data_IF_186805022930
#
_entry.id   IF_186805022930
#
_cell.length_a   1.000
_cell.length_b   1.000
_cell.length_c   1.000
_cell.angle_alpha   90.00
_cell.angle_beta   90.00
_cell.angle_gamma   90.00
#
_symmetry.space_group_name_H-M   'P 1'
#
loop_
_entity.id
_entity.type
_entity.pdbx_description
1 polymer ?
#
# COMPACT_ATOMS: atom_id res chain seq x y z
N UNK A 1 29.69 28.45 38.82
CA UNK A 1 28.40 28.24 38.04
C UNK A 1 28.40 27.20 36.60
N UNK A 2 27.97 26.04 37.00
CA UNK A 2 27.79 25.10 36.19
C UNK A 2 27.09 25.84 34.30
N UNK A 3 28.20 26.18 33.61
CA UNK A 3 27.69 25.80 32.08
C UNK A 3 26.69 25.29 31.85
N UNK A 4 25.72 25.88 32.10
CA UNK A 4 24.61 24.89 31.61
C UNK A 4 24.18 25.38 29.53
N UNK A 5 25.22 24.55 28.90
CA UNK A 5 25.45 25.14 27.76
C UNK A 5 23.95 24.10 26.88
N UNK A 6 23.11 24.96 26.47
CA UNK A 6 22.10 24.45 25.75
C UNK A 6 22.01 23.71 24.24
N UNK A 7 21.84 22.65 23.87
CA UNK A 7 22.76 21.93 22.61
C UNK A 7 21.24 21.37 22.19
N UNK A 8 21.30 21.48 20.98
CA UNK A 8 20.10 21.00 20.05
C UNK A 8 20.28 19.37 20.22
N UNK A 9 21.75 18.65 20.85
CA UNK A 9 21.50 17.64 21.00
C UNK A 9 20.72 16.94 21.86
N UNK A 10 21.02 18.15 23.55
CA UNK A 10 20.20 17.84 24.36
C UNK A 10 18.53 18.16 24.57
N UNK A 11 18.28 18.82 23.72
CA UNK A 11 16.62 18.74 23.51
C UNK A 11 16.32 16.98 22.86
N UNK A 12 17.05 16.78 22.41
CA UNK A 12 16.59 15.51 21.66
C UNK A 12 17.22 15.32 20.30
N UNK A 13 17.43 16.27 19.65
CA UNK A 13 17.73 16.28 17.79
C UNK A 13 18.80 16.09 18.00
N UNK A 14 19.64 14.81 16.96
CA UNK A 14 21.11 14.87 16.78
C UNK A 14 21.36 14.64 14.90
N UNK A 15 21.46 16.15 15.10
CA UNK A 15 21.88 16.58 13.56
C UNK A 15 23.29 15.79 13.12
N UNK A 16 24.18 15.02 13.20
CA UNK A 16 24.98 14.53 12.86
C UNK A 16 24.61 12.94 12.67
N UNK A 17 23.12 12.23 13.04
CA UNK A 17 22.95 11.25 13.00
C UNK A 17 21.91 11.39 12.18
N UNK A 18 20.87 12.68 11.89
CA UNK A 18 20.14 13.19 10.76
C UNK A 18 21.18 12.55 9.43
N UNK A 19 22.20 14.05 9.02
CA UNK A 19 22.96 13.36 8.22
C UNK A 19 23.86 12.26 7.69
N UNK A 20 24.08 11.36 8.56
CA UNK A 20 24.46 9.85 8.04
C UNK A 20 23.26 9.26 7.64
N UNK A 21 21.82 9.41 7.75
CA UNK A 21 20.45 8.94 7.66
C UNK A 21 20.93 9.28 6.33
N UNK A 22 20.55 10.58 5.72
CA UNK A 22 20.45 11.09 4.54
C UNK A 22 21.14 10.73 3.27
N UNK A 23 22.81 10.73 3.96
CA UNK A 23 23.68 10.10 2.75
C UNK A 23 23.04 8.43 2.76
N UNK A 24 22.95 7.74 3.67
CA UNK A 24 22.31 6.40 3.62
C UNK A 24 21.29 6.38 2.26
N UNK A 25 20.45 7.54 2.52
CA UNK A 25 19.09 7.48 1.67
C UNK A 25 19.73 7.86 0.31
N UNK A 26 20.54 8.55 0.27
CA UNK A 26 21.22 9.08 -1.15
C UNK A 26 21.98 7.91 -2.12
N UNK A 27 22.20 6.95 -0.76
CA UNK A 27 23.22 6.23 -1.92
C UNK A 27 22.07 4.97 -2.02
N UNK A 28 21.25 4.51 -1.28
CA UNK A 28 19.85 3.65 -1.72
C UNK A 28 18.81 3.98 -2.64
N UNK A 29 18.65 5.28 -2.59
CA UNK A 29 17.50 5.55 -3.62
C UNK A 29 17.97 5.67 -4.96
N UNK A 30 18.95 5.60 -4.94
CA UNK A 30 19.92 5.11 -6.73
C UNK A 30 18.93 4.30 -7.71
N UNK A 31 18.67 2.90 -6.34
CA UNK A 31 18.61 1.92 -6.83
C UNK A 31 17.03 1.55 -7.56
N UNK A 32 16.46 3.19 -7.01
CA UNK A 32 15.04 2.69 -7.76
C UNK A 32 14.77 3.56 -8.78
N UNK A 33 15.70 4.05 -9.18
CA UNK A 33 15.96 5.14 -11.05
C UNK A 33 15.76 4.31 -11.55
N UNK A 34 15.12 4.69 -12.96
CA UNK A 34 14.72 3.76 -13.98
C UNK A 34 15.76 4.60 -14.89
N UNK A 35 16.38 3.63 -15.90
CA UNK A 35 17.32 4.11 -16.92
C UNK A 35 17.00 4.12 -17.49
N UNK A 36 15.56 4.20 -18.11
CA UNK A 36 15.08 4.82 -19.46
C UNK A 36 14.62 6.36 -19.09
N UNK A 37 14.55 6.61 -18.18
CA UNK A 37 13.96 8.04 -17.79
C UNK A 37 15.36 8.88 -17.81
N UNK A 38 16.21 8.33 -16.95
CA UNK A 38 17.53 9.09 -17.21
C UNK A 38 17.63 10.65 -16.63
N UNK A 39 17.06 10.27 -15.03
CA UNK A 39 16.84 11.47 -14.14
C UNK A 39 18.42 11.17 -13.45
N UNK A 40 19.25 11.17 -13.56
CA UNK A 40 20.98 10.65 -13.45
C UNK A 40 21.33 12.28 -13.27
N UNK A 41 20.73 13.32 -13.71
CA UNK A 41 21.03 15.32 -13.66
C UNK A 41 20.76 15.08 -12.58
N UNK A 42 19.80 14.99 -12.00
CA UNK A 42 18.94 15.59 -10.65
C UNK A 42 19.38 14.85 -9.13
N UNK A 43 20.10 15.74 -8.11
CA UNK A 43 20.52 15.46 -7.24
C UNK A 43 19.03 15.66 -6.08
N UNK A 44 18.21 14.87 -6.28
CA UNK A 44 16.97 15.01 -5.14
C UNK A 44 17.16 14.94 -4.16
N UNK A 45 17.90 13.79 -3.50
CA UNK A 45 17.66 13.96 -1.93
C UNK A 45 19.06 15.02 -1.41
N UNK A 46 18.44 15.42 0.09
CA UNK A 46 19.22 16.39 0.09
C UNK A 46 18.64 17.94 -0.55
N UNK A 47 18.28 17.90 -1.14
CA UNK A 47 17.69 18.98 -2.19
C UNK A 47 16.87 19.87 -1.31
N UNK A 48 16.33 21.04 -1.39
CA UNK A 48 15.25 21.98 -0.74
C UNK A 48 14.10 20.77 -1.71
N UNK A 49 13.64 21.07 -3.04
CA UNK A 49 12.67 20.26 -3.54
C UNK A 49 13.01 19.03 -4.33
N UNK A 50 11.92 18.53 -4.81
CA UNK A 50 12.61 17.04 -5.73
C UNK A 50 11.71 16.87 -7.03
N UNK A 51 13.06 17.00 -8.48
CA UNK A 51 12.32 17.90 -9.32
C UNK A 51 12.18 16.40 -10.15
N UNK A 52 11.20 16.01 -10.97
CA UNK A 52 11.05 15.31 -11.76
C UNK A 52 10.39 15.68 -13.41
N UNK A 53 11.13 15.56 -14.49
CA UNK A 53 11.25 16.01 -15.91
C UNK A 53 10.44 14.94 -16.28
N UNK A 54 9.43 15.29 -16.66
CA UNK A 54 8.21 14.85 -17.56
C UNK A 54 8.24 15.17 -19.05
N UNK A 55 9.12 15.49 -19.20
CA UNK A 55 9.32 15.96 -21.14
C UNK A 55 9.89 14.83 -21.84
N UNK A 56 10.49 13.82 -21.04
CA UNK A 56 10.80 12.20 -21.37
C UNK A 56 9.54 11.79 -21.67
N UNK A 57 8.61 11.72 -20.79
CA UNK A 57 7.38 11.10 -21.21
C UNK A 57 6.31 11.25 -22.54
N UNK A 58 6.47 10.04 -23.67
CA UNK A 58 5.75 10.31 -24.43
C UNK A 58 4.56 10.06 -24.28
N UNK A 59 3.85 10.91 -23.81
CA UNK A 59 2.47 10.57 -22.94
C UNK A 59 1.31 11.58 -23.63
N UNK A 60 0.37 11.61 -24.42
CA UNK A 60 -0.24 12.69 -25.55
C UNK A 60 -1.26 13.03 -23.99
N UNK A 61 -1.72 14.16 -24.20
CA UNK A 61 -2.57 14.83 -23.05
C UNK A 61 -2.05 14.06 -21.76
N UNK A 62 -1.36 14.46 -20.88
CA UNK A 62 -1.28 13.59 -19.72
C UNK A 62 -2.07 14.24 -18.39
N UNK A 63 -2.41 13.20 -17.28
CA UNK A 63 -3.29 13.54 -16.48
C UNK A 63 -1.96 13.02 -15.02
N UNK A 64 -1.87 13.92 -14.37
CA UNK A 64 -1.33 13.48 -12.75
C UNK A 64 -2.47 12.64 -12.06
N UNK A 65 -1.75 12.44 -11.45
CA UNK A 65 -2.84 11.57 -10.61
C UNK A 65 -1.95 11.40 -8.95
N UNK A 66 -2.19 11.87 -8.30
CA UNK A 66 -1.91 11.11 -6.86
C UNK A 66 -2.24 10.88 -5.74
N UNK A 67 -1.57 10.39 -5.14
CA UNK A 67 -2.55 9.33 -3.38
C UNK A 67 -1.30 9.56 -2.36
N UNK A 68 -1.53 9.92 -1.34
CA UNK A 68 -1.31 9.75 -0.18
C UNK A 68 -1.53 9.04 0.70
N UNK A 69 -0.88 8.22 1.52
CA UNK A 69 -1.61 7.00 2.71
C UNK A 69 -0.10 6.96 3.97
N UNK A 70 -0.57 6.40 4.87
CA UNK A 70 0.03 5.89 5.76
C UNK A 70 0.06 4.04 6.14
N UNK A 71 0.31 3.35 6.76
CA UNK A 71 1.11 1.88 7.29
C UNK A 71 -0.57 2.01 8.63
N UNK A 72 -0.84 2.91 8.80
CA UNK A 72 -2.09 2.79 10.55
C UNK A 72 -1.01 2.03 11.59
N UNK A 73 -2.04 1.07 12.26
CA UNK A 73 -1.54 0.63 13.74
C UNK A 73 -0.48 -0.56 13.16
N UNK A 74 -0.18 -1.21 12.04
CA UNK A 74 0.56 -2.31 11.72
C UNK A 74 2.12 -2.03 12.01
N UNK A 75 2.47 -0.64 12.64
CA UNK A 75 3.67 0.09 12.89
C UNK A 75 3.71 -0.76 14.41
N UNK A 76 2.42 -0.86 15.34
CA UNK A 76 2.42 -1.20 16.56
C UNK A 76 3.13 -2.75 16.32
N UNK A 77 2.41 -2.99 15.40
CA UNK A 77 2.57 -4.81 15.57
C UNK A 77 4.17 -5.19 15.51
N UNK A 78 4.68 -4.22 13.88
CA UNK A 78 6.12 -4.18 13.73
C UNK A 78 7.12 -3.97 14.92
N UNK A 79 6.68 -2.89 15.72
CA UNK A 79 7.30 -2.20 17.02
C UNK A 79 7.39 -3.34 18.08
N UNK A 80 6.18 -4.03 18.33
CA UNK A 80 6.45 -5.33 19.46
C UNK A 80 6.97 -6.49 18.64
N UNK A 81 7.47 -6.87 17.69
CA UNK A 81 7.58 -7.85 17.15
C UNK A 81 9.36 -7.43 17.05
N UNK A 82 9.97 -6.02 16.82
CA UNK A 82 11.10 -5.98 16.20
C UNK A 82 11.10 -5.68 14.64
N UNK A 83 10.65 -5.82 14.13
CA UNK A 83 10.34 -6.37 12.41
C UNK A 83 9.90 -4.99 11.75
N UNK A 84 10.66 -4.71 10.95
CA UNK A 84 10.65 -3.27 9.99
C UNK A 84 10.82 -3.63 8.83
N UNK A 85 11.47 -4.35 8.09
CA UNK A 85 11.25 -4.20 6.94
C UNK A 85 10.68 -4.23 6.10
N UNK A 86 8.93 -5.14 6.18
CA UNK A 86 8.25 -4.77 5.43
C UNK A 86 7.10 -3.52 5.29
N UNK A 87 7.41 -2.74 6.53
CA UNK A 87 6.99 -1.72 6.64
C UNK A 87 6.67 -1.17 5.73
N UNK A 88 8.09 -0.27 5.40
CA UNK A 88 8.19 0.85 4.02
C UNK A 88 7.83 -0.03 3.07
N UNK A 89 7.63 -1.46 2.54
CA UNK A 89 6.76 -2.15 1.60
C UNK A 89 5.50 -1.93 1.59
N UNK A 90 4.84 -1.80 2.58
CA UNK A 90 3.28 -1.84 3.07
C UNK A 90 3.02 0.12 2.99
N UNK A 91 3.84 0.96 3.02
CA UNK A 91 3.53 2.19 2.87
C UNK A 91 3.55 2.19 1.22
N UNK A 92 4.81 2.17 0.48
CA UNK A 92 4.11 2.33 -1.13
C UNK A 92 3.15 1.82 -1.31
N UNK A 93 3.07 0.19 -1.02
CA UNK A 93 2.08 -0.02 -1.45
C UNK A 93 0.42 0.73 -1.17
N UNK A 94 0.37 1.04 0.08
CA UNK A 94 -0.89 1.97 0.32
C UNK A 94 -1.05 2.67 -0.83
N UNK A 95 -0.13 3.81 -1.28
CA UNK A 95 -0.53 5.00 -1.94
C UNK A 95 -0.38 4.22 -3.62
N UNK A 96 0.61 3.53 -3.84
CA UNK A 96 0.64 3.17 -5.43
C UNK A 96 -0.41 2.71 -5.84
N UNK A 97 -1.18 1.15 -5.46
CA UNK A 97 -2.01 0.69 -5.47
C UNK A 97 -3.11 1.58 -5.78
N UNK A 98 -3.53 3.22 -4.91
CA UNK A 98 -4.82 3.60 -5.28
C UNK A 98 -4.45 4.57 -6.77
N UNK A 99 -2.92 4.92 -7.06
CA UNK A 99 -3.21 5.38 -8.35
C UNK A 99 -3.50 4.67 -9.39
N UNK A 100 -2.70 3.11 -9.35
CA UNK A 100 -3.33 2.05 -10.67
C UNK A 100 -4.96 2.00 -10.39
N UNK A 101 -5.88 2.51 -9.56
CA UNK A 101 -7.39 2.76 -9.36
C UNK A 101 -7.51 3.10 -11.07
N UNK A 102 -7.20 4.44 -11.07
CA UNK A 102 -7.01 4.94 -12.44
C UNK A 102 -6.34 5.14 -13.52
N UNK A 103 -5.71 3.74 -13.44
CA UNK A 103 -4.75 3.33 -14.42
C UNK A 103 -3.49 3.88 -14.62
N UNK A 104 -3.20 4.76 -13.50
CA UNK A 104 -1.96 5.95 -13.57
C UNK A 104 -0.90 5.34 -13.36
N UNK A 105 0.32 5.48 -14.21
CA UNK A 105 1.50 4.58 -13.49
C UNK A 105 2.02 5.62 -12.67
N UNK A 106 2.74 4.84 -11.81
CA UNK A 106 3.28 5.50 -10.26
C UNK A 106 5.02 6.20 -11.16
N UNK A 107 5.08 7.16 -10.94
CA UNK A 107 6.26 7.98 -11.43
C UNK A 107 7.12 8.32 -10.43
N UNK A 108 6.96 8.65 -9.19
CA UNK A 108 7.77 8.38 -8.18
C UNK A 108 7.19 8.41 -6.53
N UNK A 109 8.09 8.75 -5.86
CA UNK A 109 7.66 8.51 -4.56
C UNK A 109 8.67 9.18 -3.77
N UNK A 110 7.69 9.79 -2.59
CA UNK A 110 8.18 10.72 -1.57
C UNK A 110 7.77 10.40 -0.18
N UNK A 111 8.31 10.13 1.02
CA UNK A 111 8.26 9.25 2.60
C UNK A 111 8.15 11.00 3.55
N UNK A 112 7.20 10.47 4.82
CA UNK A 112 7.61 11.36 5.65
C UNK A 112 7.90 10.23 7.03
N UNK A 113 8.79 10.16 7.52
CA UNK A 113 9.25 9.62 8.99
C UNK A 113 9.12 10.38 10.11
N UNK A 114 8.15 10.46 10.97
CA UNK A 114 8.12 11.17 12.25
C UNK A 114 8.05 10.28 13.59
N UNK A 115 9.75 10.64 14.45
CA UNK A 115 10.15 10.08 15.11
C UNK A 115 10.12 10.37 16.49
N UNK A 116 10.17 10.06 17.38
CA UNK A 116 10.72 10.65 19.01
C UNK A 116 11.86 10.62 18.80
N UNK A 117 12.75 9.84 19.09
CA UNK A 117 14.43 9.95 18.67
C UNK A 117 14.98 9.13 17.32
N UNK A 118 15.62 9.33 16.49
CA UNK A 118 16.39 8.46 15.05
C UNK A 118 17.24 7.76 15.45
N UNK A 119 16.37 6.35 15.30
CA UNK A 119 16.86 5.00 15.84
C UNK A 119 17.65 4.50 14.32
N UNK A 120 18.94 4.82 14.11
CA UNK A 120 19.69 4.37 12.55
C UNK A 120 19.25 3.06 12.22
N UNK A 121 19.10 2.06 12.95
CA UNK A 121 19.38 0.58 12.56
C UNK A 121 17.62 0.28 12.04
N UNK A 122 16.86 1.03 12.87
CA UNK A 122 15.16 0.84 12.69
C UNK A 122 15.04 1.80 11.30
N UNK A 123 15.25 2.80 10.78
CA UNK A 123 14.75 3.56 10.42
C UNK A 123 15.40 3.22 9.03
N UNK A 124 16.86 2.68 8.57
CA UNK A 124 17.17 1.99 7.68
C UNK A 124 16.75 0.70 7.08
N UNK A 125 16.32 0.42 8.17
CA UNK A 125 15.59 -1.39 7.81
C UNK A 125 13.74 -0.56 7.27
N UNK A 126 13.42 0.53 7.08
CA UNK A 126 11.80 1.22 6.85
C UNK A 126 12.07 1.35 5.46
N UNK A 127 13.55 2.45 5.87
CA UNK A 127 13.70 2.83 4.17
C UNK A 127 14.43 2.06 3.41
N UNK A 128 14.98 1.03 3.28
CA UNK A 128 15.28 -0.42 2.63
C UNK A 128 13.85 -1.09 2.19
N UNK A 129 12.29 -1.36 3.03
CA UNK A 129 11.78 -1.51 2.61
C UNK A 129 10.70 -0.35 1.65
N UNK A 130 10.88 0.89 1.82
CA UNK A 130 10.53 1.89 0.77
C UNK A 130 11.11 1.87 -0.50
N UNK A 131 12.45 1.69 -0.47
CA UNK A 131 13.28 1.54 -1.21
C UNK A 131 12.78 -0.04 -2.40
N UNK A 132 12.57 -0.60 -1.45
CA UNK A 132 11.93 -2.43 -2.51
C UNK A 132 10.59 -2.12 -3.14
N UNK A 133 10.19 -1.77 -2.18
CA UNK A 133 8.56 -1.25 -2.65
C UNK A 133 8.58 -0.06 -3.92
N UNK A 134 9.53 0.72 -3.61
CA UNK A 134 9.44 1.53 -5.51
C UNK A 134 9.77 0.93 -6.40
N UNK A 135 10.82 -0.23 -6.06
CA UNK A 135 11.41 -1.02 -6.72
C UNK A 135 10.25 -2.32 -8.08
N UNK A 136 9.81 -2.80 -6.66
CA UNK A 136 8.05 -3.37 -7.20
C UNK A 136 7.33 -2.16 -7.51
N UNK A 137 6.97 -1.15 -7.61
CA UNK A 137 6.09 -0.18 -8.09
C UNK A 137 6.53 -0.15 -9.57
N UNK A 138 7.67 0.41 -9.79
CA UNK A 138 8.23 0.66 -11.27
C UNK A 138 8.43 2.39 -10.84
N UNK A 139 8.49 3.02 -9.52
CA UNK A 139 8.75 4.08 -9.24
C UNK A 139 10.05 4.91 -8.69
N UNK A 140 10.43 5.77 -8.49
CA UNK A 140 11.24 5.98 -8.12
C UNK A 140 10.93 6.62 -6.79
N UNK A 141 11.85 6.52 -5.30
CA UNK A 141 12.46 7.44 -4.76
C UNK A 141 12.97 8.44 -4.50
N UNK A 142 12.72 9.63 -4.70
CA UNK A 142 12.85 10.95 -5.25
C UNK A 142 13.49 12.10 -3.93
N UNK A 143 12.88 11.78 -2.65
CA UNK A 143 12.82 12.86 -1.62
C UNK A 143 11.51 12.47 -0.42
N UNK A 144 11.77 13.18 0.30
CA UNK A 144 11.21 12.52 1.79
C UNK A 144 11.89 13.66 2.93
N UNK A 145 11.13 13.43 4.13
CA UNK A 145 11.48 14.24 5.60
C UNK A 145 11.73 13.40 6.49
N UNK A 146 12.60 13.28 7.39
CA UNK A 146 12.89 12.81 8.63
C UNK A 146 12.46 13.48 9.90
N UNK A 147 11.78 13.38 10.99
CA UNK A 147 11.79 14.33 11.84
C UNK A 147 12.07 13.58 13.17
N UNK A 148 12.59 14.22 14.07
CA UNK A 148 12.90 13.79 15.26
C UNK A 148 12.01 14.82 15.94
N UNK A 149 11.07 14.45 16.85
CA UNK A 149 9.86 14.92 17.38
C UNK A 149 9.82 14.51 19.06
N UNK A 150 10.64 14.80 19.65
CA UNK A 150 10.94 14.62 21.35
C UNK A 150 9.35 15.52 21.72
N UNK A 151 8.98 14.57 22.13
CA UNK A 151 7.47 15.33 23.47
C UNK A 151 6.50 15.09 22.58
N UNK A 152 6.34 14.87 21.57
CA UNK A 152 4.99 15.00 20.42
C UNK A 152 5.14 12.50 20.80
N UNK A 153 5.99 12.19 19.75
CA UNK A 153 5.91 10.59 20.17
C UNK A 153 6.71 10.27 21.95
N UNK A 154 6.10 9.14 22.02
CA UNK A 154 6.65 8.02 22.96
C UNK A 154 7.49 7.66 22.73
N UNK A 155 8.72 7.09 23.64
CA UNK A 155 9.82 6.17 23.63
C UNK A 155 9.56 5.48 22.26
N UNK A 156 10.04 4.94 21.62
CA UNK A 156 10.17 3.84 20.35
C UNK A 156 9.31 4.09 19.51
N UNK A 157 8.41 5.10 19.76
CA UNK A 157 7.31 5.15 19.17
C UNK A 157 7.34 6.51 17.45
N UNK A 158 6.83 5.62 16.55
CA UNK A 158 6.94 6.21 15.16
C UNK A 158 5.73 6.85 14.46
N UNK A 159 5.79 7.77 13.19
CA UNK A 159 4.44 7.41 11.84
C UNK A 159 5.51 7.25 11.15
N UNK A 160 4.61 7.33 9.70
CA UNK A 160 5.38 7.07 8.43
C UNK A 160 4.28 7.08 7.46
N UNK A 161 4.61 8.24 6.54
CA UNK A 161 3.49 8.69 5.70
C UNK A 161 4.47 8.86 4.53
N UNK A 162 3.50 8.18 2.82
CA UNK A 162 3.76 8.36 2.11
C UNK A 162 3.29 9.07 1.25
N UNK A 163 3.64 10.13 0.08
CA UNK A 163 3.29 10.72 -1.73
C UNK A 163 3.63 10.16 -2.31
N UNK A 164 2.40 9.57 -3.51
CA UNK A 164 2.83 8.95 -4.95
C UNK A 164 2.41 10.13 -5.73
N UNK A 165 2.86 9.89 -6.60
CA UNK A 165 2.35 10.66 -8.26
C UNK A 165 2.72 9.78 -9.00
N UNK A 166 1.67 9.36 -10.12
CA UNK A 166 1.39 8.76 -11.30
C UNK A 166 0.69 9.92 -12.55
N UNK A 167 1.51 9.07 -13.53
CA UNK A 167 0.58 9.61 -15.11
C UNK A 167 -0.24 8.41 -15.29
N UNK A 168 -1.05 9.12 -16.15
CA UNK A 168 -2.33 8.29 -17.36
C UNK A 168 -2.23 9.22 -18.91
N UNK A 169 -2.39 8.65 -19.88
CA UNK A 169 -3.35 9.30 -20.71
C UNK A 169 -4.51 9.74 -20.52
N UNK A 170 -5.19 10.52 -20.84
CA UNK A 170 -6.23 11.54 -20.29
C UNK A 170 -7.49 10.18 -21.09
N UNK A 171 -7.07 9.49 -22.22
CA UNK A 171 -8.18 8.35 -23.10
C UNK A 171 -7.54 7.10 -22.41
N UNK A 172 -7.07 6.94 -21.50
CA UNK A 172 -6.97 5.76 -21.17
C UNK A 172 -7.45 5.66 -19.27
N UNK A 173 -7.92 7.02 -18.65
CA UNK A 173 -7.97 7.27 -17.69
C UNK A 173 -9.12 5.92 -17.33
N UNK A 174 -9.15 5.38 -16.14
CA UNK A 174 -9.79 4.44 -15.69
C UNK A 174 -11.70 4.81 -14.95
N UNK A 175 -12.45 5.22 -15.25
CA UNK A 175 -13.50 6.22 -14.12
C UNK A 175 -14.65 5.07 -14.31
N UNK A 176 -15.65 5.49 -13.90
CA UNK A 176 -17.00 4.55 -13.62
C UNK A 176 -17.88 4.66 -14.70
N UNK A 177 -17.48 5.57 -15.81
CA UNK A 177 -18.51 5.56 -17.33
C UNK A 177 -17.89 4.28 -18.06
N UNK A 178 -16.45 3.62 -17.82
CA UNK A 178 -16.39 2.53 -18.57
C UNK A 178 -17.16 1.33 -17.73
N UNK A 179 -17.41 1.16 -16.70
CA UNK A 179 -18.37 0.47 -16.15
C UNK A 179 -19.33 0.20 -16.70
N UNK A 180 -19.90 -1.10 -17.22
CA UNK A 180 -21.23 -1.26 -18.01
C UNK A 180 -21.80 -2.77 -17.07
N UNK A 181 -23.48 -2.88 -17.52
CA UNK A 181 -24.48 -4.13 -17.40
C UNK A 181 -23.39 -5.19 -17.86
N UNK A 182 -23.44 -6.34 -17.37
CA UNK A 182 -22.76 -7.52 -17.62
C UNK A 182 -21.48 -7.58 -17.33
N UNK A 183 -20.40 -6.47 -17.13
CA UNK A 183 -19.14 -6.70 -16.45
C UNK A 183 -19.14 -7.77 -15.51
N UNK A 184 -17.78 -8.55 -15.58
CA UNK A 184 -17.39 -9.37 -14.92
C UNK A 184 -16.81 -9.06 -13.77
N UNK A 185 -16.98 -9.24 -12.43
CA UNK A 185 -16.40 -9.16 -11.24
C UNK A 185 -15.22 -9.92 -11.08
N UNK A 186 -14.17 -9.68 -11.03
CA UNK A 186 -12.98 -10.32 -11.07
C UNK A 186 -11.94 -10.15 -9.84
N UNK A 187 -11.83 -11.60 -8.95
CA UNK A 187 -10.81 -10.90 -7.49
C UNK A 187 -9.58 -11.69 -7.42
N UNK A 188 -8.84 -10.57 -7.27
CA UNK A 188 -7.42 -10.61 -7.28
C UNK A 188 -6.85 -11.28 -5.58
N UNK A 189 -6.23 -12.25 -5.31
CA UNK A 189 -5.61 -12.81 -4.43
C UNK A 189 -5.02 -11.40 -3.48
N UNK A 190 -4.99 -11.51 -2.04
CA UNK A 190 -4.69 -10.70 -1.38
C UNK A 190 -3.11 -11.53 -0.63
N UNK A 191 -2.08 -10.94 -0.19
CA UNK A 191 -0.66 -11.47 0.38
C UNK A 191 -0.78 -12.07 1.98
N UNK A 192 -2.35 -11.28 2.27
CA UNK A 192 -2.79 -11.24 3.81
C UNK A 192 -3.15 -10.43 4.59
N UNK A 193 -3.74 -10.03 5.30
CA UNK A 193 -4.23 -9.03 5.90
C UNK A 193 -4.34 -7.16 4.88
N UNK A 194 -2.98 -6.91 4.65
CA UNK A 194 -2.51 -6.03 4.23
C UNK A 194 -2.11 -4.62 5.26
N UNK A 195 -2.53 -3.54 5.45
CA UNK A 195 -2.26 -2.64 5.93
C UNK A 195 -3.38 -2.50 7.32
N UNK A 196 -4.81 -3.08 6.88
CA UNK A 196 -6.06 -2.27 7.52
C UNK A 196 -6.50 -3.43 8.14
N UNK A 197 -7.44 -2.90 9.05
CA UNK A 197 -7.91 -3.74 10.44
C UNK A 197 -7.28 -3.37 11.22
N UNK A 198 -5.75 -3.48 11.34
CA UNK A 198 -5.09 -4.13 12.41
C UNK A 198 -5.17 -3.89 14.12
N UNK A 199 -6.06 -2.45 14.04
CA UNK A 199 -6.36 -2.07 15.29
C UNK A 199 -7.07 -2.76 15.98
N UNK A 200 -8.34 -3.09 15.50
CA UNK A 200 -8.98 -4.63 16.02
C UNK A 200 -8.28 -6.02 16.16
N UNK A 201 -7.31 -6.33 15.46
CA UNK A 201 -6.16 -7.16 15.85
C UNK A 201 -5.83 -7.11 16.91
N UNK A 202 -5.01 -5.80 16.91
CA UNK A 202 -4.25 -5.59 18.26
C UNK A 202 -4.88 -5.61 19.40
N UNK A 203 -6.23 -5.22 19.77
CA UNK A 203 -7.45 -5.30 20.51
C UNK A 203 -7.76 -6.46 20.90
N UNK A 204 -8.17 -7.64 20.24
CA UNK A 204 -8.23 -9.14 20.12
C UNK A 204 -7.03 -9.42 20.94
N UNK A 205 -5.57 -9.36 20.59
CA UNK A 205 -4.56 -9.48 21.12
C UNK A 205 -4.23 -9.26 22.59
N UNK A 206 -4.48 -8.14 22.45
CA UNK A 206 -4.80 -7.23 24.24
C UNK A 206 -5.88 -8.20 25.26
N UNK A 207 -7.16 -8.46 24.44
CA UNK A 207 -8.25 -9.01 25.51
C UNK A 207 -7.96 -10.25 25.72
N UNK A 208 -7.34 -10.89 24.38
CA UNK A 208 -7.30 -12.63 24.83
C UNK A 208 -5.54 -13.09 24.78
N UNK A 209 -5.08 -11.51 25.56
CA UNK A 209 -3.68 -12.19 26.45
C UNK A 209 -2.74 -12.76 25.49
N UNK A 210 -2.86 -12.44 24.20
CA UNK A 210 -1.64 -13.68 22.77
C UNK A 210 -0.60 -12.85 23.39
N UNK A 211 0.22 -13.95 23.19
CA UNK A 211 1.70 -12.86 22.60
C UNK A 211 2.37 -13.48 21.25
N UNK A 212 2.70 -12.91 20.97
CA UNK A 212 2.86 -13.06 19.28
C UNK A 212 4.32 -13.97 19.37
N UNK A 213 5.45 -13.23 20.38
CA UNK A 213 6.68 -13.94 20.51
C UNK A 213 6.34 -15.34 21.37
N UNK A 214 5.69 -15.87 21.95
CA UNK A 214 5.36 -16.70 22.31
C UNK A 214 3.91 -18.28 21.31
N UNK A 215 3.18 -17.46 20.73
CA UNK A 215 2.09 -18.62 19.95
C UNK A 215 2.50 -19.49 19.38
N UNK A 216 2.82 -20.51 19.42
CA UNK A 216 2.92 -21.45 18.39
C UNK A 216 1.80 -22.53 18.12
N UNK A 217 0.68 -21.78 17.43
CA UNK A 217 -0.08 -22.18 16.59
C UNK A 217 0.37 -23.13 15.55
N UNK A 218 0.46 -24.48 16.06
CA UNK A 218 0.94 -25.64 15.14
C UNK A 218 0.00 -25.31 13.49
N UNK A 219 -0.38 -24.66 13.36
CA UNK A 219 -1.31 -24.84 12.16
C UNK A 219 -0.96 -23.23 11.07
N UNK A 220 -1.10 -22.18 11.60
CA UNK A 220 -0.51 -20.87 11.61
C UNK A 220 0.62 -19.72 12.02
N UNK A 221 1.37 -19.59 11.79
CA UNK A 221 2.32 -19.02 12.45
C UNK A 221 1.65 -16.84 12.46
N UNK A 222 1.37 -17.03 13.64
CA UNK A 222 0.52 -15.60 13.28
C UNK A 222 0.60 -14.23 13.44
N UNK A 223 2.16 -14.32 13.84
CA UNK A 223 3.33 -12.98 14.04
C UNK A 223 4.01 -13.26 12.61
N UNK A 224 3.60 -13.99 11.88
CA UNK A 224 4.24 -13.79 10.67
C UNK A 224 3.56 -13.27 9.31
N UNK A 225 1.83 -13.88 9.47
CA UNK A 225 0.55 -13.71 8.70
C UNK A 225 0.62 -12.19 9.08
N UNK A 226 0.59 -11.53 10.21
CA UNK A 226 0.23 -10.45 10.77
C UNK A 226 1.66 -8.90 10.33
N UNK A 227 2.38 -9.71 9.95
CA UNK A 227 3.48 -8.55 9.44
C UNK A 227 3.85 -8.52 7.96
N UNK A 228 3.33 -9.71 7.31
CA UNK A 228 3.45 -10.09 5.73
C UNK A 228 3.00 -8.35 4.84
N UNK A 229 3.78 -8.57 3.96
CA UNK A 229 3.82 -6.55 3.47
C UNK A 229 2.76 -6.84 2.48
N UNK A 230 2.01 -5.81 1.88
CA UNK A 230 0.73 -5.78 1.67
C UNK A 230 1.22 -6.04 -0.20
N UNK A 231 0.44 -6.66 -0.64
CA UNK A 231 1.21 -6.59 -2.27
C UNK A 231 0.63 -5.24 -2.82
N UNK A 232 1.87 -5.10 -4.04
CA UNK A 232 1.83 -4.07 -4.97
C UNK A 232 1.67 -4.85 -6.19
N UNK A 233 0.49 -4.08 -7.03
CA UNK A 233 -0.38 -4.68 -7.89
C UNK A 233 -0.06 -3.87 -9.39
N UNK A 234 0.93 -3.47 -9.03
CA UNK A 234 0.86 -2.03 -10.01
C UNK A 234 1.44 -2.87 -11.68
N UNK A 235 2.65 -3.90 -11.28
CA UNK A 235 2.87 -4.31 -12.77
C UNK A 235 2.00 -4.63 -13.71
N UNK A 236 1.24 -5.36 -13.12
CA UNK A 236 0.50 -6.72 -13.88
C UNK A 236 -0.85 -5.49 -14.05
N UNK A 237 -1.32 -4.62 -13.21
CA UNK A 237 -2.99 -3.67 -13.36
C UNK A 237 -2.55 -2.40 -14.59
N UNK A 238 -1.10 -2.30 -14.34
CA UNK A 238 -0.84 -0.77 -15.42
C UNK A 238 -1.00 -1.59 -16.45
N UNK A 239 -0.30 -2.41 -16.80
CA UNK A 239 -0.28 -3.79 -18.39
C UNK A 239 -1.76 -3.94 -18.77
N UNK A 240 -2.59 -3.98 -17.81
CA UNK A 240 -4.08 -4.26 -18.20
C UNK A 240 -4.87 -3.09 -18.58
N UNK A 241 -4.62 -1.90 -18.01
CA UNK A 241 -5.24 -0.68 -18.40
C UNK A 241 -4.55 -0.30 -19.73
N UNK A 242 -3.04 -0.38 -19.95
CA UNK A 242 -2.69 -0.11 -21.09
C UNK A 242 -3.22 -0.84 -22.48
N UNK A 243 -3.71 -1.92 -22.52
CA UNK A 243 -4.21 -3.08 -23.13
C UNK A 243 -6.00 -3.01 -23.11
N UNK A 244 -6.18 -2.17 -22.68
CA UNK A 244 -8.20 -1.50 -22.31
C UNK A 244 -8.54 -2.87 -22.05
N UNK A 245 -7.89 -4.29 -21.51
CA UNK A 245 -8.62 -5.56 -20.83
C UNK A 245 -9.37 -5.27 -19.41
N UNK A 246 -9.34 -3.76 -18.94
CA UNK A 246 -10.04 -3.64 -18.14
C UNK A 246 -10.68 -2.26 -17.71
N UNK A 247 -12.12 -2.44 -17.76
CA UNK A 247 -12.95 -1.31 -17.40
C UNK A 247 -12.97 -0.48 -16.47
N UNK A 248 -13.11 -1.36 -15.18
CA UNK A 248 -12.24 -0.66 -13.91
C UNK A 248 -11.67 -1.45 -12.59
N UNK A 249 -11.65 -0.67 -11.10
CA UNK A 249 -11.04 -1.51 -10.69
C UNK A 249 -11.00 -1.08 -9.12
N UNK A 250 -11.21 -1.57 -8.28
CA UNK A 250 -10.73 -1.16 -7.08
C UNK A 250 -9.57 -1.86 -6.17
N UNK A 251 -9.04 -0.81 -5.15
CA UNK A 251 -8.28 -1.47 -4.21
C UNK A 251 -8.86 -1.72 -3.01
N UNK A 252 -8.65 -2.68 -2.47
CA UNK A 252 -9.73 -3.14 -1.38
C UNK A 252 -9.15 -3.50 0.05
N UNK A 253 -9.17 -2.19 0.70
CA UNK A 253 -8.45 -1.54 1.91
C UNK A 253 -9.60 -1.57 3.03
N UNK A 254 -9.75 -0.71 3.59
CA UNK A 254 -10.31 -0.51 4.87
C UNK A 254 -11.82 -0.23 4.29
N UNK A 255 -13.27 -0.65 5.11
CA UNK A 255 -14.61 -0.76 4.67
C UNK A 255 -14.93 -1.78 4.02
N UNK A 256 -13.57 -2.93 3.36
CA UNK A 256 -13.46 -4.35 3.12
C UNK A 256 -14.10 -4.04 1.50
N UNK A 257 -14.65 -5.09 1.01
CA UNK A 257 -15.10 -5.45 -0.31
C UNK A 257 -16.08 -4.50 -1.13
N UNK A 258 -17.16 -4.55 -0.31
CA UNK A 258 -18.60 -3.47 -0.73
C UNK A 258 -17.77 -2.06 -0.64
N UNK A 259 -17.79 -1.47 0.34
CA UNK A 259 -17.20 0.03 0.58
C UNK A 259 -16.61 0.25 -0.84
N UNK A 260 -15.50 -0.70 -1.12
CA UNK A 260 -14.15 -0.31 -1.94
C UNK A 260 -15.17 -0.37 -3.49
N UNK A 261 -15.58 -1.49 -3.84
CA UNK A 261 -16.59 -1.63 -5.24
C UNK A 261 -17.57 -0.28 -5.43
N UNK A 262 -17.97 -0.37 -4.29
CA UNK A 262 -19.66 1.22 -4.72
C UNK A 262 -18.51 2.29 -5.23
N UNK A 263 -17.75 2.45 -4.63
CA UNK A 263 -16.69 3.49 -5.18
C UNK A 263 -16.72 3.67 -6.77
N UNK A 264 -16.44 2.80 -7.16
CA UNK A 264 -16.18 2.76 -8.77
C UNK A 264 -17.23 2.43 -9.86
N UNK A 265 -18.72 1.72 -9.21
CA UNK A 265 -19.91 1.22 -9.81
C UNK A 265 -20.76 3.25 -10.15
N UNK A 266 -21.16 3.04 -11.22
CA UNK A 266 -21.89 4.26 -11.61
C UNK A 266 -23.41 3.59 -11.15
N UNK A 267 -23.83 5.11 -11.00
CA UNK A 267 -25.15 5.19 -10.63
C UNK A 267 -26.36 4.15 -11.33
N UNK A 268 -27.29 3.41 -11.12
CA UNK A 268 -28.24 2.62 -11.54
C UNK A 268 -27.47 1.49 -11.84
N UNK A 269 -26.62 1.21 -11.71
CA UNK A 269 -25.83 -0.15 -11.88
C UNK A 269 -25.35 -0.86 -10.33
N UNK A 270 -25.32 -1.88 -10.16
CA UNK A 270 -25.12 -2.69 -8.51
C UNK A 270 -23.77 -4.07 -9.14
N UNK A 271 -23.12 -4.31 -8.33
CA UNK A 271 -22.09 -5.28 -7.60
C UNK A 271 -23.24 -6.65 -6.97
N UNK A 272 -23.07 -7.26 -8.09
CA UNK A 272 -23.58 -8.63 -7.59
C UNK A 272 -22.56 -10.07 -7.13
N UNK A 273 -21.89 -10.28 -5.66
CA UNK A 273 -20.83 -10.64 -5.14
C UNK A 273 -21.65 -12.44 -4.63
N UNK A 274 -20.98 -13.30 -5.22
CA UNK A 274 -20.84 -14.54 -4.76
C UNK A 274 -20.00 -14.70 -3.49
N UNK A 275 -19.93 -14.22 -2.15
CA UNK A 275 -19.19 -14.26 -0.96
C UNK A 275 -18.68 -15.60 -0.93
N UNK A 276 -19.40 -16.54 -1.43
CA UNK A 276 -18.63 -18.33 -1.33
C UNK A 276 -17.85 -18.50 -2.03
N UNK A 277 -17.28 -17.76 -3.14
CA UNK A 277 -15.98 -17.54 -4.08
C UNK A 277 -15.16 -17.39 -3.22
N UNK A 278 -15.29 -16.58 -2.56
CA UNK A 278 -13.71 -15.75 -1.51
C UNK A 278 -13.13 -16.95 -1.03
N UNK A 279 -12.08 -16.42 -1.62
CA UNK A 279 -10.43 -17.95 -1.28
C UNK A 279 -9.85 -17.40 0.16
N UNK A 280 -10.75 -17.19 1.08
CA UNK A 280 -10.54 -16.47 2.35
C UNK A 280 -9.45 -17.80 2.97
N UNK A 281 -8.17 -16.80 3.08
CA UNK A 281 -6.86 -16.90 3.33
C UNK A 281 -6.95 -17.68 4.98
N UNK A 282 -6.20 -18.40 5.57
CA UNK A 282 -6.09 -19.23 7.27
C UNK A 282 -6.19 -18.13 7.99
N UNK A 283 -5.20 -16.68 7.82
CA UNK A 283 -5.42 -15.78 8.86
C UNK A 283 -6.95 -15.15 8.95
N UNK A 284 -7.81 -15.03 7.94
CA UNK A 284 -8.84 -14.26 8.21
C UNK A 284 -9.99 -15.76 8.87
N UNK A 285 -9.71 -16.61 8.69
CA UNK A 285 -10.57 -17.59 9.29
C UNK A 285 -9.74 -17.98 10.71
N UNK A 286 -8.83 -17.76 11.28
CA UNK A 286 -8.16 -17.66 12.52
C UNK A 286 -9.29 -16.23 13.33
N UNK A 287 -8.91 -15.47 12.57
CA UNK A 287 -9.81 -13.99 12.97
C UNK A 287 -11.11 -14.41 13.20
N UNK A 288 -11.54 -14.97 12.60
CA UNK A 288 -13.06 -15.29 12.64
C UNK A 288 -13.22 -16.32 13.96
N UNK A 289 -12.62 -17.42 14.23
CA UNK A 289 -12.31 -18.15 15.55
C UNK A 289 -11.93 -17.41 16.70
N UNK A 290 -11.70 -16.13 16.80
CA UNK A 290 -11.34 -15.17 17.85
C UNK A 290 -12.42 -14.64 17.93
N UNK A 291 -13.64 -14.34 17.36
CA UNK A 291 -14.95 -14.07 17.76
C UNK A 291 -15.25 -13.08 17.02
N UNK A 292 -14.85 -12.56 15.88
CA UNK A 292 -15.24 -11.61 14.73
C UNK A 292 -16.37 -12.18 14.03
N UNK A 293 -17.26 -11.33 13.76
CA UNK A 293 -18.75 -11.17 13.35
C UNK A 293 -18.29 -11.55 11.63
N UNK A 294 -18.99 -12.77 10.64
CA UNK A 294 -18.90 -12.62 9.57
C UNK A 294 -18.97 -11.06 8.99
N UNK A 295 -19.95 -10.37 9.29
CA UNK A 295 -20.15 -9.02 8.75
C UNK A 295 -19.62 -8.18 9.24
N UNK A 296 -18.38 -8.03 10.58
CA UNK A 296 -17.84 -7.26 11.05
C UNK A 296 -16.22 -7.89 10.22
N UNK A 297 -16.54 -8.96 9.50
CA UNK A 297 -15.12 -9.61 8.73
C UNK A 297 -15.06 -8.85 7.23
N UNK A 298 -16.24 -8.65 6.54
CA UNK A 298 -16.52 -8.24 5.65
C UNK A 298 -16.19 -6.42 5.66
N UNK A 299 -16.85 -5.72 6.44
CA UNK A 299 -16.38 -4.98 6.47
C UNK A 299 -14.94 -3.83 6.85
N UNK A 300 -14.49 -5.17 7.65
CA UNK A 300 -13.26 -4.43 8.28
C UNK A 300 -11.82 -4.71 7.32
N UNK A 301 -11.93 -5.87 6.28
CA UNK A 301 -11.15 -6.94 6.33
C UNK A 301 -10.94 -6.92 4.48
N UNK A 302 -9.97 -7.60 3.63
CA UNK A 302 -9.82 -8.19 2.77
C UNK A 302 -10.61 -9.01 2.33
N UNK A 303 -10.69 -9.92 3.35
CA UNK A 303 -11.21 -11.84 3.51
C UNK A 303 -10.35 -12.30 2.69
N UNK A 304 -9.00 -11.72 1.99
CA UNK A 304 -8.40 -12.88 0.97
C UNK A 304 -8.26 -11.99 -0.72
N UNK A 305 -9.38 -11.01 -0.99
CA UNK A 305 -9.23 -10.20 -2.11
C UNK A 305 -8.97 -8.77 -1.65
N UNK A 306 -7.60 -8.85 -2.44
CA UNK A 306 -6.63 -8.05 -2.38
C UNK A 306 -7.22 -6.88 -3.94
N UNK A 307 -7.40 -7.16 -4.70
CA UNK A 307 -7.98 -5.97 -5.85
C UNK A 307 -9.13 -6.93 -5.99
N UNK A 308 -9.65 -5.80 -6.88
CA UNK A 308 -11.43 -6.50 -7.91
C UNK A 308 -10.96 -5.72 -9.03
N UNK A 309 -10.97 -6.42 -10.08
CA UNK A 309 -10.77 -6.19 -11.47
C UNK A 309 -12.60 -5.72 -12.41
N UNK A 310 -12.86 -5.14 -13.01
CA UNK A 310 -14.14 -5.03 -13.55
C UNK A 310 -14.21 -4.83 -15.11
N UNK A 311 -14.49 -6.14 -15.70
CA UNK A 311 -13.81 -6.79 -17.67
C UNK A 311 -15.26 -7.40 -17.88
N UNK A 312 -14.68 -6.79 -19.51
CA UNK A 312 -15.62 -7.52 -20.46
C UNK A 312 -15.49 -9.22 -20.30
N UNK A 313 -16.24 -10.10 -20.34
CA UNK A 313 -16.69 -11.25 -20.25
C UNK A 313 -15.42 -12.04 -21.05
N UNK A 314 -15.61 -11.57 -22.07
CA UNK A 314 -14.33 -12.45 -23.40
C UNK A 314 -12.53 -11.95 -23.12
N UNK A 315 -12.20 -11.21 -22.32
CA UNK A 315 -11.47 -10.62 -21.77
C UNK A 315 -10.64 -11.75 -20.23
N UNK A 316 -11.59 -12.58 -19.57
CA UNK A 316 -10.77 -13.28 -18.83
C UNK A 316 -9.91 -14.06 -18.65
N UNK A 317 -9.52 -15.17 -19.59
CA UNK A 317 -8.91 -16.16 -19.64
C UNK A 317 -7.57 -15.42 -20.32
N UNK A 318 -7.29 -14.36 -20.85
CA UNK A 318 -6.27 -13.51 -21.25
C UNK A 318 -5.80 -12.73 -20.23
N UNK A 319 -6.65 -11.68 -19.16
CA UNK A 319 -6.19 -11.54 -18.03
C UNK A 319 -5.47 -12.35 -17.53
N UNK A 320 -6.30 -13.41 -16.59
CA UNK A 320 -5.60 -14.93 -16.01
C UNK A 320 -4.50 -14.94 -16.61
N UNK A 321 -4.03 -15.03 -17.60
CA UNK A 321 -3.18 -15.58 -18.12
C UNK A 321 -1.64 -14.55 -17.69
N UNK A 322 -1.88 -13.21 -17.43
CA UNK A 322 -0.96 -12.74 -17.09
C UNK A 322 -0.41 -12.54 -15.55
N UNK A 323 -1.20 -13.50 -14.61
CA UNK A 323 -0.77 -13.47 -13.26
C UNK A 323 -0.30 -14.88 -13.39
N UNK A 324 0.59 -14.70 -11.73
CA UNK A 324 0.75 -16.23 -11.57
C UNK A 324 -0.02 -16.80 -10.50
N UNK A 325 0.64 -18.52 -10.86
CA UNK A 325 -0.98 -19.08 -10.15
C UNK A 325 -1.16 -18.56 -8.70
N UNK A 326 -0.55 -18.24 -7.91
CA UNK A 326 -1.09 -17.53 -6.71
C UNK A 326 -2.16 -16.14 -6.25
N UNK A 327 -1.81 -15.43 -7.51
CA UNK A 327 -2.58 -14.62 -7.44
C UNK A 327 -3.38 -14.19 -8.95
N UNK A 328 -3.32 -15.58 -9.62
CA UNK A 328 -4.63 -15.38 -10.49
C UNK A 328 -5.46 -14.84 -10.28
N UNK A 329 -6.25 -14.45 -11.14
CA UNK A 329 -7.94 -13.70 -10.96
C UNK A 329 -8.71 -14.66 -11.03
N UNK A 330 -9.94 -14.71 -10.19
CA UNK A 330 -11.08 -15.23 -10.23
C UNK A 330 -12.84 -14.62 -10.51
N UNK A 331 -13.27 -15.44 -11.18
CA UNK A 331 -14.62 -14.36 -11.21
C UNK A 331 -15.46 -14.70 -9.82
N UNK A 332 -15.84 -13.15 -9.28
CA UNK A 332 -16.38 -13.14 -7.90
C UNK A 332 -17.83 -12.91 -8.15
N UNK A 333 -17.96 -11.99 -9.08
CA UNK A 333 -19.31 -11.58 -10.03
C UNK A 333 -19.91 -11.07 -10.93
N UNK A 334 -20.50 -10.26 -10.87
CA UNK A 334 -20.70 -9.32 -12.15
C UNK A 334 -21.81 -8.42 -11.79
N UNK A 335 -21.86 -7.02 -13.00
CA UNK A 335 -22.04 -5.86 -12.95
C UNK A 335 -24.16 -6.04 -13.53
N UNK A 336 -24.93 -5.67 -12.51
CA UNK A 336 -26.15 -5.54 -13.25
C UNK A 336 -26.61 -4.48 -13.36
N UNK A 337 -28.03 -4.65 -13.79
CA UNK A 337 -28.89 -2.83 -13.21
C UNK A 337 -29.32 -3.31 -11.83
N UNK A 338 -29.29 -1.69 -11.24
CA UNK A 338 -30.24 -1.87 -10.24
C UNK A 338 -29.27 -0.49 -8.86
N UNK A 339 -29.89 -0.02 -7.88
CA UNK A 339 -29.28 0.50 -6.85
C UNK A 339 -28.37 -0.45 -5.99
N UNK A 340 -27.35 0.37 -5.83
CA UNK A 340 -26.25 -0.16 -4.75
C UNK A 340 -26.85 0.00 -3.55
N UNK A 341 -27.37 -1.17 -3.05
CA UNK A 341 -27.62 -0.88 -1.57
C UNK A 341 -26.30 -1.62 -0.67
N UNK A 342 -26.36 -0.97 0.15
CA UNK A 342 -25.39 -1.70 1.79
C UNK A 342 -25.90 -2.74 2.25
#
# INVERSE_FOLDING_TARGET
MKNNNFTYKKSGVNISKADKFVKFISTISKKTINPKTNFKKFKNIASFGSIFDLSKLKIKEPVIVSSTDGVGTKIEIANQIKKFDSIGIDLVAMCVNDLIVQGAKPLFFLDYISINKLELNKTKKIILGIVKGCKLAGCELIGGETAEMPGTYGKGKFDIAGFSVGIVEKKKLLTKINVKKNNIILAIPSSGIHSNGLSLVRYILKKKKINLNKSSNKKINIKNELIKPTKIYVKEIIKLAENNLINGCANITGGGLYDNLIRIIPKGLQANINLEKIKVLKIFKWLRQQGISQNQMLKTFNCGVGFCLIVNKKNIKKIQNKFDKKFKPYVLGFISKGKNKL
#
